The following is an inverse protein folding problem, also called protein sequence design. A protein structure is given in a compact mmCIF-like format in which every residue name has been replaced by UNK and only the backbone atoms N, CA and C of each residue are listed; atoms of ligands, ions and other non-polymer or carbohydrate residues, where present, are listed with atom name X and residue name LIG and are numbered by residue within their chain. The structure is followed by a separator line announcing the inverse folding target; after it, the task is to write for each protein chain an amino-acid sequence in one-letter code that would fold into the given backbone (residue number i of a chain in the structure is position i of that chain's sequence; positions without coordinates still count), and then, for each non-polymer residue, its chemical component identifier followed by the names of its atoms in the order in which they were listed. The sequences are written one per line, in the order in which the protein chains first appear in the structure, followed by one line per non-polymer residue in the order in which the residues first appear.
data_IF_005420060271
#
_entry.id   IF_005420060271
#
_cell.length_a   1.000
_cell.length_b   1.000
_cell.length_c   1.000
_cell.angle_alpha   90.00
_cell.angle_beta   90.00
_cell.angle_gamma   90.00
#
_symmetry.space_group_name_H-M   'P 1'
#
loop_
_entity.id
_entity.type
_entity.pdbx_description
1 polymer ?
#
# COMPACT_ATOMS: atom_id res chain seq x y z
N UNK A 1 -10.49 -17.42 -11.76
CA UNK A 1 -10.46 -16.33 -12.64
C UNK A 1 -11.04 -17.17 -14.06
N UNK A 2 -12.15 -16.70 -14.54
CA UNK A 2 -12.85 -17.08 -15.81
C UNK A 2 -12.58 -16.49 -17.01
N UNK A 3 -12.68 -15.30 -17.09
CA UNK A 3 -12.38 -14.03 -18.42
C UNK A 3 -10.64 -13.33 -17.78
N UNK A 4 -9.91 -13.81 -18.94
CA UNK A 4 -9.16 -13.23 -18.87
C UNK A 4 -7.50 -14.03 -19.13
N UNK A 5 -6.72 -13.67 -19.18
CA UNK A 5 -4.82 -13.96 -19.02
C UNK A 5 -4.38 -13.86 -18.06
N UNK A 6 -3.98 -15.27 -17.49
CA UNK A 6 -3.38 -15.22 -16.63
C UNK A 6 -1.87 -15.33 -16.48
N UNK A 7 -1.10 -14.66 -16.74
CA UNK A 7 0.32 -15.00 -16.49
C UNK A 7 0.86 -15.61 -15.38
N UNK A 8 1.02 -16.84 -15.30
CA UNK A 8 1.13 -17.74 -13.80
C UNK A 8 2.91 -17.15 -13.51
N UNK A 9 3.57 -16.76 -14.01
CA UNK A 9 4.85 -17.28 -13.88
C UNK A 9 5.75 -15.83 -14.35
N UNK A 10 5.39 -15.06 -14.07
CA UNK A 10 6.15 -13.11 -13.56
C UNK A 10 6.73 -13.43 -12.44
N UNK A 11 7.60 -12.94 -12.90
CA UNK A 11 8.68 -12.48 -11.44
C UNK A 11 9.69 -10.88 -11.84
N UNK A 12 10.01 -10.51 -10.58
CA UNK A 12 10.57 -9.31 -10.51
C UNK A 12 12.50 -9.38 -11.29
N UNK A 13 12.48 -8.67 -11.73
CA UNK A 13 13.92 -8.27 -12.57
C UNK A 13 14.85 -7.60 -11.84
N UNK A 14 14.81 -7.31 -10.87
CA UNK A 14 15.27 -6.82 -9.39
C UNK A 14 15.71 -6.78 -8.07
N UNK A 15 16.25 -6.31 -7.25
CA UNK A 15 16.29 -6.48 -6.16
C UNK A 15 16.36 -5.52 -5.55
N UNK A 16 15.88 -4.99 -4.19
CA UNK A 16 14.73 -5.07 -3.26
C UNK A 16 13.38 -5.00 -4.43
N UNK A 17 13.08 -6.32 -3.50
CA UNK A 17 11.24 -6.41 -4.01
C UNK A 17 10.59 -5.75 -2.69
N UNK A 18 10.60 -4.50 -2.64
CA UNK A 18 9.64 -3.21 -1.67
C UNK A 18 8.51 -2.69 -2.63
N UNK A 19 7.65 -2.47 -1.66
CA UNK A 19 6.71 -1.65 -2.42
C UNK A 19 6.79 -0.11 -3.16
N UNK A 20 8.05 0.56 -2.91
CA UNK A 20 8.17 1.45 -3.76
C UNK A 20 9.16 1.09 -4.85
N UNK A 21 9.85 0.61 -5.04
CA UNK A 21 10.56 0.01 -6.46
C UNK A 21 9.57 -0.96 -6.87
N UNK A 22 8.51 -1.51 -6.08
CA UNK A 22 7.62 -2.47 -7.10
C UNK A 22 6.55 -1.59 -7.89
N UNK A 23 6.21 -0.76 -7.17
CA UNK A 23 4.90 0.15 -7.89
C UNK A 23 5.55 0.97 -8.61
N UNK A 24 6.98 1.70 -8.74
CA UNK A 24 7.70 2.41 -9.57
C UNK A 24 7.78 1.82 -11.05
N UNK A 25 8.04 0.36 -10.76
CA UNK A 25 8.55 -0.66 -11.73
C UNK A 25 6.91 -0.81 -12.74
N UNK A 26 6.14 -1.19 -11.98
CA UNK A 26 5.36 -1.36 -13.08
C UNK A 26 4.35 -0.60 -13.78
N UNK A 27 4.38 0.60 -13.35
CA UNK A 27 3.91 1.84 -14.36
C UNK A 27 4.95 2.37 -14.85
N UNK A 28 6.80 2.21 -14.55
CA UNK A 28 7.13 2.59 -15.66
C UNK A 28 7.77 1.56 -16.62
N UNK A 29 7.78 0.30 -16.54
CA UNK A 29 8.05 -0.69 -17.62
C UNK A 29 9.50 -0.91 -17.53
N UNK A 30 10.66 0.13 -16.20
CA UNK A 30 11.77 -0.38 -15.88
C UNK A 30 11.93 -0.60 -14.57
N UNK A 31 13.53 -0.64 -14.26
CA UNK A 31 13.62 -0.99 -13.19
C UNK A 31 14.39 -0.14 -12.14
N UNK A 32 14.66 -0.14 -10.80
CA UNK A 32 15.30 0.60 -10.13
C UNK A 32 16.62 1.43 -10.32
N UNK A 33 17.22 0.78 -11.21
CA UNK A 33 18.57 1.38 -11.72
C UNK A 33 18.21 2.41 -12.65
N UNK A 34 16.70 2.24 -13.44
CA UNK A 34 16.41 3.15 -14.38
C UNK A 34 15.84 4.10 -13.65
N UNK A 35 14.74 4.05 -12.79
CA UNK A 35 13.52 4.92 -12.85
C UNK A 35 13.92 5.97 -11.26
N UNK A 36 14.85 5.37 -10.54
CA UNK A 36 15.78 5.56 -9.52
C UNK A 36 15.05 5.30 -7.96
N UNK A 37 14.11 4.18 -7.74
CA UNK A 37 13.27 4.46 -6.71
C UNK A 37 14.18 2.91 -6.43
N UNK A 38 14.61 3.15 -5.48
CA UNK A 38 15.84 2.02 -5.11
C UNK A 38 15.52 1.11 -4.22
N UNK A 39 14.51 1.79 -3.07
CA UNK A 39 13.71 1.14 -2.00
C UNK A 39 12.67 2.17 -1.13
N UNK A 40 11.78 1.80 -0.41
CA UNK A 40 11.61 2.41 0.36
C UNK A 40 11.63 3.75 0.85
N UNK A 41 13.01 3.51 1.40
CA UNK A 41 13.72 4.39 2.10
C UNK A 41 14.87 4.07 2.19
N UNK A 42 15.96 5.16 1.49
CA UNK A 42 17.44 4.89 1.34
C UNK A 42 18.17 6.65 1.90
N UNK A 43 19.42 6.07 2.72
CA UNK A 43 20.41 6.82 2.45
C UNK A 43 20.87 7.50 1.42
N UNK A 44 20.54 8.77 1.42
CA UNK A 44 20.75 10.09 0.29
C UNK A 44 22.56 10.45 0.94
N UNK A 45 23.33 10.31 0.10
CA UNK A 45 24.91 10.29 0.25
C UNK A 45 25.41 11.61 -0.38
N UNK A 46 24.60 12.43 -0.57
CA UNK A 46 24.88 13.75 -0.73
C UNK A 46 24.25 15.00 0.37
N UNK A 47 23.42 14.42 0.82
CA UNK A 47 22.27 15.19 2.04
C UNK A 47 22.58 14.64 3.41
N UNK A 48 23.40 13.55 3.44
CA UNK A 48 23.54 12.88 4.45
C UNK A 48 22.11 12.57 5.39
N UNK A 49 21.33 11.56 4.80
CA UNK A 49 20.05 11.90 5.60
C UNK A 49 19.36 10.19 5.41
N UNK A 50 18.57 9.87 5.32
CA UNK A 50 17.88 8.58 5.27
C UNK A 50 16.51 9.57 4.44
N UNK A 51 16.01 9.16 3.27
CA UNK A 51 14.78 10.07 2.77
C UNK A 51 13.91 8.70 2.17
N UNK A 52 12.59 9.21 2.07
CA UNK A 52 11.80 7.81 1.35
C UNK A 52 11.25 8.36 0.05
N UNK A 53 11.14 7.50 -0.50
CA UNK A 53 10.92 7.25 -2.20
C UNK A 53 10.03 8.20 -2.58
N UNK A 54 9.09 8.77 -1.80
CA UNK A 54 8.02 9.70 -2.27
C UNK A 54 7.48 11.01 -1.37
N UNK A 55 9.14 10.80 -0.66
CA UNK A 55 8.91 12.64 0.28
C UNK A 55 9.42 13.40 -0.31
N UNK A 56 8.73 14.67 0.08
CA UNK A 56 9.28 16.27 -0.96
C UNK A 56 8.55 17.07 0.03
N UNK A 57 9.87 17.71 0.70
CA UNK A 57 9.60 18.60 1.85
C UNK A 57 8.79 20.24 1.01
N UNK A 58 9.40 20.11 -0.06
CA UNK A 58 8.77 21.40 -0.94
C UNK A 58 6.99 21.38 -1.06
N UNK A 59 6.85 20.31 -0.69
CA UNK A 59 5.03 20.01 -1.18
C UNK A 59 4.57 19.99 0.28
N UNK A 60 3.41 20.44 0.31
CA UNK A 60 2.95 20.76 1.48
C UNK A 60 1.26 19.50 1.63
N UNK A 61 0.78 19.77 2.61
CA UNK A 61 -0.22 18.29 2.55
C UNK A 61 -1.48 19.18 2.38
N UNK A 62 -2.60 18.43 1.76
CA UNK A 62 -4.03 19.34 1.35
C UNK A 62 -5.06 18.58 1.39
N UNK A 63 -6.04 18.65 2.21
CA UNK A 63 -7.10 17.89 2.84
C UNK A 63 -6.55 17.47 4.79
N UNK A 64 -5.18 17.62 5.00
CA UNK A 64 -4.44 17.76 6.50
C UNK A 64 -4.12 18.77 6.71
N UNK A 65 -3.79 19.13 7.95
CA UNK A 65 -2.89 20.00 8.56
C UNK A 65 -1.33 19.23 8.86
N UNK A 66 -1.14 17.83 8.77
CA UNK A 66 0.09 16.88 9.51
C UNK A 66 1.16 17.05 8.03
N UNK A 67 2.17 16.22 8.37
CA UNK A 67 3.05 16.15 7.49
C UNK A 67 3.07 15.24 6.60
N UNK A 68 2.28 13.98 6.47
CA UNK A 68 1.56 13.15 5.77
C UNK A 68 1.20 13.29 3.91
N UNK A 69 0.95 14.62 3.58
CA UNK A 69 0.93 15.19 2.34
C UNK A 69 2.62 15.91 1.48
N UNK A 70 3.68 15.89 2.67
CA UNK A 70 4.66 16.08 2.18
C UNK A 70 5.69 15.40 1.37
N UNK A 71 4.96 14.98 0.04
CA UNK A 71 5.48 13.81 -0.92
C UNK A 71 4.74 14.39 -2.41
N UNK A 72 5.70 13.70 -3.20
CA UNK A 72 5.35 14.12 -4.72
C UNK A 72 5.94 12.73 -5.20
N UNK A 73 6.24 12.82 -6.60
CA UNK A 73 6.86 11.77 -7.54
C UNK A 73 8.22 12.51 -7.31
N UNK A 74 8.63 13.82 -7.12
CA UNK A 74 10.10 14.27 -7.59
C UNK A 74 11.28 13.15 -7.32
N UNK A 75 11.34 11.85 -7.07
CA UNK A 75 12.48 11.12 -6.87
C UNK A 75 12.49 10.24 -8.26
N UNK A 76 10.77 10.00 -9.18
CA UNK A 76 11.15 9.31 -10.00
C UNK A 76 11.52 9.69 -11.11
N UNK A 77 13.02 9.01 -11.62
CA UNK A 77 13.42 9.83 -12.64
C UNK A 77 12.69 9.89 -14.46
N UNK A 78 12.02 9.01 -14.45
CA UNK A 78 11.27 8.40 -15.49
C UNK A 78 9.91 8.50 -15.68
N UNK A 79 9.38 8.91 -16.84
CA UNK A 79 7.66 8.81 -16.77
C UNK A 79 7.15 7.77 -16.81
N UNK A 80 5.91 7.95 -15.81
CA UNK A 80 5.24 6.28 -16.29
C UNK A 80 4.33 6.01 -17.26
N UNK A 81 3.70 4.81 -17.83
CA UNK A 81 2.86 4.51 -18.51
C UNK A 81 1.66 5.77 -18.89
N UNK A 82 1.40 5.95 -17.43
CA UNK A 82 0.21 6.66 -16.98
C UNK A 82 0.44 8.55 -16.98
N UNK A 83 1.87 8.72 -16.83
CA UNK A 83 2.45 10.17 -17.57
C UNK A 83 2.52 10.03 -19.04
N UNK A 84 3.04 9.26 -20.03
CA UNK A 84 2.57 8.84 -21.37
C UNK A 84 1.31 9.04 -21.67
N UNK A 85 0.02 8.09 -21.37
CA UNK A 85 -1.29 8.25 -21.65
C UNK A 85 -1.62 9.43 -21.20
N UNK A 86 -1.22 10.67 -20.48
CA UNK A 86 -2.10 11.48 -20.37
C UNK A 86 -0.91 13.00 -20.99
N UNK A 87 0.11 12.92 -21.24
CA UNK A 87 0.64 13.43 -22.48
C UNK A 87 -0.51 13.72 -24.06
N UNK A 88 -0.39 12.12 -24.29
CA UNK A 88 -0.90 11.51 -25.05
C UNK A 88 -2.73 12.38 -25.27
N UNK A 89 -2.80 12.17 -24.10
CA UNK A 89 -4.66 12.51 -23.75
C UNK A 89 -4.85 13.85 -22.97
N UNK A 90 -4.47 14.96 -23.15
CA UNK A 90 -4.56 16.12 -22.05
C UNK A 90 -6.21 15.98 -21.59
N UNK A 91 -6.74 15.75 -22.18
CA UNK A 91 -8.39 16.07 -21.60
C UNK A 91 -8.49 14.35 -20.88
N UNK A 92 -8.00 13.00 -21.43
CA UNK A 92 -8.04 11.91 -20.63
C UNK A 92 -8.41 12.34 -18.50
N UNK A 93 -9.01 11.57 -17.51
CA UNK A 93 -8.86 12.11 -16.53
C UNK A 93 -7.76 10.37 -16.08
N UNK A 94 -6.81 11.03 -15.07
CA UNK A 94 -6.22 9.63 -14.78
C UNK A 94 -6.35 10.59 -12.85
N UNK A 95 -6.68 8.46 -12.58
CA UNK A 95 -6.96 9.29 -10.89
C UNK A 95 -5.90 8.03 -10.07
N UNK A 96 -5.62 8.65 -9.07
CA UNK A 96 -4.73 7.25 -8.46
C UNK A 96 -4.91 6.90 -6.79
N UNK A 97 -5.42 5.82 -6.45
CA UNK A 97 -5.40 5.74 -5.29
C UNK A 97 -4.89 4.69 -4.23
N UNK A 98 -4.27 4.98 -3.33
CA UNK A 98 -4.12 3.78 -2.27
C UNK A 98 -4.28 4.08 -0.80
N UNK A 99 -4.42 3.15 -0.05
CA UNK A 99 -3.92 3.61 1.84
C UNK A 99 -2.67 4.17 1.46
N UNK A 100 -1.16 3.64 0.82
CA UNK A 100 -0.34 4.39 0.90
C UNK A 100 -0.18 5.28 0.39
N UNK A 101 0.79 6.44 0.53
CA UNK A 101 1.46 7.41 -0.10
C UNK A 101 2.21 6.62 -1.55
N UNK A 102 3.03 6.18 -1.77
CA UNK A 102 3.59 5.57 -2.61
C UNK A 102 2.79 5.01 -3.69
N UNK A 103 1.88 3.89 -2.40
CA UNK A 103 1.19 3.47 -3.37
C UNK A 103 0.22 3.93 -4.64
N UNK A 104 0.02 5.41 -4.59
CA UNK A 104 -0.72 6.48 -4.98
C UNK A 104 0.05 6.59 -5.88
N UNK A 105 1.17 8.14 -5.49
CA UNK A 105 1.79 8.24 -6.42
C UNK A 105 3.11 8.23 -7.15
N UNK A 106 3.39 6.52 -7.33
CA UNK A 106 4.24 6.04 -8.57
C UNK A 106 3.29 5.50 -9.25
N UNK A 107 2.13 5.13 -9.04
CA UNK A 107 1.44 4.77 -10.08
C UNK A 107 0.90 5.99 -11.19
N UNK A 108 0.60 7.21 -9.83
CA UNK A 108 0.11 8.63 -10.76
C UNK A 108 0.55 9.62 -11.85
N UNK A 109 2.53 8.89 -11.39
CA UNK A 109 3.10 9.85 -12.38
C UNK A 109 2.86 11.42 -11.43
N UNK A 110 3.30 12.30 -12.70
CA UNK A 110 3.83 13.27 -12.57
C UNK A 110 2.36 14.04 -13.05
N UNK A 111 1.49 13.44 -13.77
CA UNK A 111 0.77 14.37 -14.07
C UNK A 111 -0.90 13.62 -13.78
N UNK A 112 -0.96 12.82 -12.91
CA UNK A 112 -2.22 12.92 -12.92
C UNK A 112 -3.62 13.77 -12.43
N UNK A 113 -4.36 13.88 -12.86
CA UNK A 113 -5.48 14.46 -12.48
C UNK A 113 -6.32 14.68 -10.92
N UNK A 114 -5.88 13.36 -10.23
CA UNK A 114 -6.24 13.16 -8.74
C UNK A 114 -5.17 12.56 -8.09
N UNK A 115 -4.39 12.59 -7.26
CA UNK A 115 -3.46 11.47 -6.41
C UNK A 115 -3.54 11.21 -5.37
N UNK A 116 -4.64 10.12 -4.16
CA UNK A 116 -5.17 10.21 -2.94
C UNK A 116 -4.47 9.24 -2.30
N UNK A 117 -4.26 9.20 -0.86
CA UNK A 117 -3.92 8.16 -0.23
C UNK A 117 -4.29 8.68 1.30
N UNK A 118 -4.33 7.86 2.02
CA UNK A 118 -4.87 7.46 3.68
C UNK A 118 -3.81 8.20 4.43
N UNK A 119 -4.36 9.54 5.45
CA UNK A 119 -3.93 10.00 6.48
C UNK A 119 -4.02 9.35 7.79
N UNK A 120 -3.28 8.36 8.67
CA UNK A 120 -3.85 7.72 9.60
C UNK A 120 -4.15 8.93 10.96
N UNK A 121 -3.33 9.93 10.90
CA UNK A 121 -3.81 11.08 12.07
C UNK A 121 -5.09 11.48 12.14
N UNK A 122 -5.90 11.68 10.44
CA UNK A 122 -6.93 12.28 10.19
C UNK A 122 -8.31 11.09 9.81
N UNK A 123 -7.57 9.88 9.41
CA UNK A 123 -8.76 9.01 8.84
C UNK A 123 -8.96 9.16 7.64
N UNK A 124 -8.98 10.15 6.90
CA UNK A 124 -9.26 11.29 5.33
C UNK A 124 -8.12 10.61 4.63
N UNK A 125 -8.77 10.83 3.21
CA UNK A 125 -8.12 10.83 1.93
C UNK A 125 -7.19 12.23 1.58
N UNK A 126 -6.41 12.58 1.71
CA UNK A 126 -5.31 13.28 1.38
C UNK A 126 -4.78 13.25 0.04
N UNK A 127 -3.86 14.61 -0.23
CA UNK A 127 -3.17 14.46 -1.68
C UNK A 127 -2.14 15.53 -1.40
N UNK A 128 -1.01 15.82 -1.74
CA UNK A 128 -0.28 17.19 -1.76
C UNK A 128 -0.44 18.38 -3.07
N UNK A 129 0.17 19.61 -2.50
CA UNK A 129 0.33 20.71 -3.15
C UNK A 129 0.78 20.14 -4.25
N UNK A 130 1.61 19.13 -4.98
CA UNK A 130 2.23 18.79 -5.70
C UNK A 130 1.02 18.71 -7.40
N UNK A 131 -0.06 17.94 -6.40
CA UNK A 131 -1.21 17.48 -7.72
C UNK A 131 -2.14 18.92 -7.62
N UNK A 132 -2.79 19.29 -6.63
CA UNK A 132 -3.76 20.66 -6.44
C UNK A 132 -3.74 20.92 -4.79
N UNK A 133 -3.93 22.45 -5.29
CA UNK A 133 -4.44 23.25 -3.86
C UNK A 133 -5.23 23.26 -3.42
N UNK A 134 -6.42 22.15 -3.16
CA UNK A 134 -7.72 21.83 -2.58
C UNK A 134 -7.78 20.63 -2.95
N UNK A 135 -8.52 19.94 -2.36
CA UNK A 135 -9.91 18.70 -2.06
C UNK A 135 -10.79 19.29 -2.99
N UNK A 136 -11.28 18.60 -4.78
CA UNK A 136 -12.68 18.52 -4.88
C UNK A 136 -13.62 18.15 -3.57
N UNK A 137 -14.98 18.62 -3.93
CA UNK A 137 -16.04 18.47 -3.22
C UNK A 137 -16.12 17.09 -2.91
N UNK A 138 -15.93 16.17 -4.11
CA UNK A 138 -16.79 14.57 -4.04
C UNK A 138 -15.36 14.11 -2.90
N UNK A 139 -14.21 14.20 -2.74
CA UNK A 139 -13.44 13.77 -1.74
C UNK A 139 -13.61 14.69 -0.36
N UNK A 140 -13.85 15.92 0.09
CA UNK A 140 -14.47 16.75 0.98
C UNK A 140 -15.72 15.92 1.27
N UNK A 141 -16.74 15.45 0.77
CA UNK A 141 -17.80 14.76 1.05
C UNK A 141 -17.85 13.55 1.56
N UNK A 142 -16.60 12.50 1.01
CA UNK A 142 -16.35 11.31 1.29
C UNK A 142 -15.76 11.07 2.48
N UNK A 143 -15.00 12.27 3.00
CA UNK A 143 -14.29 12.33 4.27
C UNK A 143 -14.52 12.73 5.26
N UNK A 144 -16.05 13.19 5.39
CA UNK A 144 -16.97 13.95 6.02
C UNK A 144 -18.38 12.70 6.32
N UNK A 145 -18.29 11.59 5.41
CA UNK A 145 -18.53 10.44 5.80
C UNK A 145 -18.30 9.49 7.28
N UNK A 146 -17.45 9.81 7.53
CA UNK A 146 -15.89 9.62 8.75
C UNK A 146 -16.19 7.73 8.54
N UNK A 147 -16.25 7.46 7.37
CA UNK A 147 -16.39 5.98 7.11
C UNK A 147 -15.51 5.15 8.36
N UNK A 148 -13.86 5.34 8.23
CA UNK A 148 -13.21 4.55 9.16
C UNK A 148 -13.76 4.30 10.45
N UNK A 149 -13.91 5.83 10.92
CA UNK A 149 -14.29 5.57 12.38
C UNK A 149 -15.98 4.97 12.76
N UNK A 150 -16.99 4.88 12.11
CA UNK A 150 -17.92 3.93 11.80
C UNK A 150 -17.38 2.63 11.58
N UNK A 151 -16.38 2.13 10.50
CA UNK A 151 -15.87 0.85 10.85
C UNK A 151 -15.24 0.06 11.97
N UNK A 152 -14.37 1.54 13.19
CA UNK A 152 -14.04 0.64 14.03
C UNK A 152 -14.88 0.59 15.20
N UNK A 153 -16.50 0.70 14.98
CA UNK A 153 -17.51 0.12 15.68
C UNK A 153 -17.45 -1.24 15.75
N UNK A 154 -17.31 -1.77 14.58
CA UNK A 154 -17.73 -3.04 14.07
C UNK A 154 -16.61 -3.59 14.95
N UNK A 155 -17.23 -5.42 15.02
CA UNK A 155 -16.11 -6.73 15.61
C UNK A 155 -15.69 -7.41 14.32
N UNK A 156 -14.71 -7.16 13.72
CA UNK A 156 -13.79 -8.11 12.99
C UNK A 156 -13.89 -9.65 13.19
N UNK A 157 -14.69 -10.41 12.56
CA UNK A 157 -14.79 -11.53 12.41
C UNK A 157 -14.64 -12.09 11.23
N UNK A 158 -14.34 -13.47 10.99
CA UNK A 158 -14.16 -13.82 9.86
C UNK A 158 -15.66 -13.85 8.88
N UNK A 159 -15.31 -13.86 7.59
CA UNK A 159 -16.51 -13.34 6.47
C UNK A 159 -16.98 -15.10 6.36
N UNK A 160 -16.47 -16.14 6.66
CA UNK A 160 -16.86 -17.42 6.52
C UNK A 160 -16.82 -18.32 8.52
N UNK A 161 -17.47 -19.07 8.46
CA UNK A 161 -16.87 -20.08 9.54
C UNK A 161 -15.75 -20.13 9.79
N UNK A 162 -15.33 -20.28 10.31
CA UNK A 162 -13.89 -20.08 10.86
C UNK A 162 -12.93 -21.25 10.60
N UNK A 163 -14.18 -22.38 10.27
CA UNK A 163 -13.44 -23.96 10.49
C UNK A 163 -13.57 -24.13 8.68
N UNK A 164 -13.92 -23.42 7.95
CA UNK A 164 -13.93 -23.28 6.48
C UNK A 164 -12.32 -22.48 5.83
N UNK A 165 -12.11 -21.82 7.34
CA UNK A 165 -10.69 -21.72 6.67
C UNK A 165 -9.43 -22.64 6.86
N UNK A 166 -9.11 -22.84 5.93
CA UNK A 166 -8.54 -24.83 6.07
C UNK A 166 -7.23 -24.59 5.17
N UNK A 167 -7.41 -23.59 4.47
CA UNK A 167 -5.85 -23.57 4.03
C UNK A 167 -4.77 -22.10 4.69
N UNK A 168 -4.68 -21.74 5.89
CA UNK A 168 -4.85 -21.53 7.01
C UNK A 168 -4.27 -21.99 8.25
N UNK A 169 -3.57 -21.79 8.91
CA UNK A 169 -2.90 -22.55 10.22
C UNK A 169 -3.69 -22.68 11.07
N UNK A 170 -3.80 -22.95 12.34
CA UNK A 170 -4.47 -22.49 13.38
C UNK A 170 -4.62 -21.25 13.44
N UNK A 171 -5.58 -20.56 14.23
CA UNK A 171 -5.87 -19.52 14.84
C UNK A 171 -5.13 -18.74 15.92
N UNK A 172 -4.70 -19.50 16.80
CA UNK A 172 -3.35 -18.80 17.89
C UNK A 172 -2.59 -19.63 17.32
N UNK A 173 -1.34 -18.83 16.86
CA UNK A 173 0.17 -19.18 16.43
C UNK A 173 1.17 -18.18 17.09
N UNK A 174 2.16 -18.89 17.58
CA UNK A 174 3.55 -17.75 17.77
C UNK A 174 4.51 -17.13 17.12
N UNK A 175 3.33 -17.58 16.12
CA UNK A 175 4.05 -16.77 14.64
C UNK A 175 3.62 -15.21 14.02
N UNK A 176 2.40 -14.81 14.89
CA UNK A 176 1.45 -13.98 14.59
C UNK A 176 2.06 -12.66 15.39
N UNK A 177 1.79 -11.08 15.24
CA UNK A 177 1.65 -10.15 16.21
C UNK A 177 1.07 -9.85 16.83
N UNK A 178 0.69 -9.42 18.17
CA UNK A 178 -0.07 -8.83 18.88
C UNK A 178 -0.87 -7.68 18.50
N UNK A 179 -1.94 -7.28 18.01
CA UNK A 179 -2.74 -6.20 17.73
C UNK A 179 -2.94 -5.62 18.82
N UNK A 180 -2.87 -4.08 19.32
CA UNK A 180 -2.87 -3.43 20.30
C UNK A 180 -4.22 -3.67 21.04
N UNK A 181 -4.32 -3.61 22.33
CA UNK A 181 -5.71 -4.22 22.80
C UNK A 181 -5.69 -5.52 22.54
N UNK A 182 -5.30 -6.62 22.01
CA UNK A 182 -5.07 -7.55 22.52
C UNK A 182 -4.22 -8.36 23.44
N UNK A 183 -4.62 -9.96 23.89
CA UNK A 183 -3.59 -10.54 24.24
C UNK A 183 -3.32 -11.92 23.79
N UNK A 184 -3.75 -12.23 22.71
CA UNK A 184 -3.50 -12.98 21.66
C UNK A 184 -4.12 -12.77 20.20
N UNK A 185 -3.10 -13.21 18.91
CA UNK A 185 -3.24 -13.14 17.80
C UNK A 185 -4.86 -14.12 17.06
N UNK A 186 -5.95 -13.93 18.18
CA UNK A 186 -7.36 -14.87 17.42
C UNK A 186 -8.28 -14.05 16.96
N UNK A 187 -9.02 -14.59 16.00
CA UNK A 187 -10.86 -14.66 16.50
C UNK A 187 -11.28 -14.25 17.41
N UNK A 188 -12.68 -13.61 17.47
CA UNK A 188 -12.85 -11.91 16.80
C UNK A 188 -12.08 -11.06 17.23
N UNK A 189 -11.48 -10.23 16.36
CA UNK A 189 -11.29 -8.94 16.92
C UNK A 189 -12.08 -7.58 17.20
N UNK A 190 -12.37 -7.74 18.77
CA UNK A 190 -13.33 -6.26 18.97
C UNK A 190 -13.02 -4.95 18.72
N UNK A 191 -13.53 -4.85 17.73
CA UNK A 191 -12.17 -3.28 17.28
C UNK A 191 -13.19 -2.12 18.27
N UNK A 192 -14.13 -1.76 18.96
CA UNK A 192 -14.46 -1.23 19.82
C UNK A 192 -14.01 -1.30 21.36
N UNK A 193 -13.68 -1.85 21.48
CA UNK A 193 -12.81 -2.47 22.78
C UNK A 193 -11.31 -2.54 22.88
N UNK A 194 -10.27 -2.21 21.42
CA UNK A 194 -9.02 -2.12 20.87
C UNK A 194 -8.72 -0.64 20.74
N UNK A 195 -9.50 0.11 20.65
CA UNK A 195 -9.32 1.37 19.52
C UNK A 195 -9.47 1.84 20.72
N UNK A 196 -8.20 2.89 20.77
CA UNK A 196 -8.06 4.17 21.80
C UNK A 196 -8.47 5.68 20.93
N UNK A 197 -8.34 6.67 21.47
CA UNK A 197 -8.48 8.02 20.52
C UNK A 197 -7.43 8.00 19.48
N UNK A 198 -6.09 7.63 20.31
CA UNK A 198 -4.76 7.86 19.80
C UNK A 198 -4.56 6.56 18.46
N UNK A 199 -4.78 5.27 18.43
CA UNK A 199 -4.33 4.50 17.87
C UNK A 199 -5.58 4.13 16.80
N UNK A 200 -6.94 4.99 16.72
CA UNK A 200 -7.75 4.10 15.76
C UNK A 200 -7.78 3.98 14.65
N UNK A 201 -7.08 5.10 13.86
CA UNK A 201 -6.75 4.23 12.76
C UNK A 201 -5.81 4.25 11.95
N UNK A 202 -4.60 4.17 12.89
CA UNK A 202 -3.59 3.12 12.49
C UNK A 202 -4.08 1.78 12.76
N UNK A 203 -4.70 1.37 13.76
CA UNK A 203 -5.44 -0.22 14.02
C UNK A 203 -6.80 -0.20 12.41
N UNK A 204 -7.06 0.62 12.42
CA UNK A 204 -8.29 0.68 11.07
C UNK A 204 -7.09 -0.07 9.76
N UNK A 205 -6.31 0.60 9.67
CA UNK A 205 -4.92 -0.13 8.76
C UNK A 205 -4.67 -1.72 8.67
N UNK A 206 -4.81 -2.00 9.93
CA UNK A 206 -4.18 -3.53 10.43
C UNK A 206 -5.82 -4.93 9.92
N UNK A 207 -7.03 -3.75 9.32
CA UNK A 207 -7.95 -4.63 9.66
C UNK A 207 -8.74 -4.58 7.44
N UNK A 208 -9.36 -6.01 6.96
CA UNK A 208 -9.94 -5.65 5.51
C UNK A 208 -10.84 -4.06 5.12
N UNK A 209 -11.01 -3.30 6.25
CA UNK A 209 -11.84 -2.41 5.70
C UNK A 209 -11.54 -1.44 5.39
N UNK A 210 -9.95 -1.31 5.25
CA UNK A 210 -9.10 -0.19 4.63
C UNK A 210 -9.41 -0.31 3.44
N UNK A 211 -9.13 -1.80 2.81
CA UNK A 211 -9.41 -1.80 1.61
C UNK A 211 -10.67 -1.73 1.03
N UNK A 212 -11.64 -2.05 1.72
CA UNK A 212 -13.39 -1.95 1.61
C UNK A 212 -13.14 -0.28 1.11
N UNK A 213 -13.01 0.46 2.09
CA UNK A 213 -12.64 2.02 2.37
C UNK A 213 -12.17 2.48 1.17
N UNK A 214 -10.81 1.66 0.39
CA UNK A 214 -10.93 2.09 -0.75
C UNK A 214 -11.27 1.30 -1.56
N UNK A 215 -11.94 0.89 -2.21
CA UNK A 215 -12.61 0.64 -3.19
C UNK A 215 -14.02 1.31 -3.16
N UNK A 216 -14.77 1.71 -2.06
CA UNK A 216 -15.90 2.99 -1.99
C UNK A 216 -15.53 3.71 -2.70
N UNK A 217 -14.10 4.56 -2.10
CA UNK A 217 -13.44 5.31 -3.10
C UNK A 217 -13.29 5.95 -3.88
N UNK A 218 -12.54 4.39 -4.80
CA UNK A 218 -12.38 3.94 -6.35
C UNK A 218 -14.08 4.01 -6.93
N UNK A 219 -14.92 3.73 -6.38
CA UNK A 219 -16.76 4.09 -6.60
C UNK A 219 -16.92 5.19 -7.26
N UNK A 220 -16.26 6.06 -5.66
CA UNK A 220 -16.82 7.43 -6.07
C UNK A 220 -16.29 8.48 -6.58
N UNK A 221 -14.85 7.68 -6.82
CA UNK A 221 -14.20 8.56 -7.88
C UNK A 221 -14.45 8.37 -9.60
N UNK A 222 -15.07 6.98 -9.80
CA UNK A 222 -15.63 6.76 -11.15
C UNK A 222 -16.60 7.68 -10.91
N UNK A 223 -17.79 7.77 -10.37
CA UNK A 223 -19.15 8.52 -10.61
C UNK A 223 -18.74 9.44 -10.71
N UNK A 224 -17.84 10.49 -9.73
CA UNK A 224 -18.27 11.61 -9.59
C UNK A 224 -17.02 12.62 -10.47
N UNK A 225 -15.66 12.04 -10.94
CA UNK A 225 -14.66 12.57 -12.23
C UNK A 225 -15.65 11.65 -13.75
N UNK A 226 -16.84 11.23 -13.62
CA UNK A 226 -17.40 10.76 -14.64
C UNK A 226 -16.16 9.54 -15.85
N UNK A 227 -15.34 8.83 -14.88
CA UNK A 227 -14.68 8.17 -15.58
C UNK A 227 -15.42 7.21 -16.86
N UNK A 228 -14.35 7.17 -17.86
CA UNK A 228 -15.08 6.46 -18.82
C UNK A 228 -16.59 6.89 -19.73
N UNK A 229 -16.69 7.75 -19.53
CA UNK A 229 -18.33 8.39 -20.04
C UNK A 229 -18.24 9.72 -20.22
N UNK A 230 -16.70 10.19 -20.74
CA UNK A 230 -16.82 11.76 -21.17
C UNK A 230 -16.37 11.59 -22.57
N UNK A 231 -16.12 10.45 -23.46
CA UNK A 231 -15.81 10.21 -24.49
C UNK A 231 -14.28 9.92 -25.15
N UNK A 232 -13.68 10.16 -23.97
CA UNK A 232 -12.17 9.29 -24.11
C UNK A 232 -12.02 8.20 -22.95
N UNK A 233 -10.81 7.78 -23.48
CA UNK A 233 -10.37 6.72 -22.58
C UNK A 233 -9.89 7.24 -21.39
N UNK A 234 -10.07 7.20 -20.29
CA UNK A 234 -9.61 7.25 -18.74
C UNK A 234 -9.00 6.37 -18.10
N UNK A 235 -7.74 6.77 -17.25
CA UNK A 235 -7.04 5.75 -16.45
C UNK A 235 -7.51 6.03 -14.78
N UNK A 236 -8.10 4.75 -14.32
CA UNK A 236 -7.62 4.67 -12.77
C UNK A 236 -6.87 3.20 -12.29
N UNK A 237 -5.80 3.99 -11.23
CA UNK A 237 -5.44 3.07 -10.62
C UNK A 237 -5.10 3.03 -9.35
N UNK A 238 -5.06 1.87 -9.00
CA UNK A 238 -5.90 1.38 -7.23
C UNK A 238 -4.40 0.86 -6.63
N UNK A 239 -4.35 0.96 -5.87
CA UNK A 239 -3.15 -0.35 -5.08
C UNK A 239 -3.68 -0.74 -3.57
N UNK A 240 -4.32 -1.94 -3.91
CA UNK A 240 -4.79 -2.32 -2.11
C UNK A 240 -3.83 -2.66 -1.31
N UNK A 241 -3.51 -2.18 -0.38
CA UNK A 241 -2.69 -2.20 0.72
C UNK A 241 -2.77 -3.30 1.65
N UNK A 242 -4.25 -3.11 2.54
CA UNK A 242 -4.47 -3.88 3.43
C UNK A 242 -3.65 -5.42 3.87
N UNK A 243 -3.27 -6.28 2.22
CA UNK A 243 -2.62 -7.53 2.00
C UNK A 243 -1.38 -7.59 2.52
N UNK A 244 -0.76 -6.23 2.50
CA UNK A 244 0.86 -6.26 2.66
C UNK A 244 0.81 -5.71 4.11
N UNK A 245 -0.16 -5.47 4.86
CA UNK A 245 -0.31 -4.05 6.37
C UNK A 245 -0.32 -5.83 7.28
N UNK A 246 -1.84 -6.24 6.96
CA UNK A 246 -1.76 -7.26 7.82
C UNK A 246 -1.10 -8.66 7.17
N UNK A 247 -0.41 -9.14 6.05
CA UNK A 247 0.14 -9.81 6.18
C UNK A 247 1.62 -9.97 7.12
N UNK A 248 2.51 -8.78 7.08
CA UNK A 248 3.76 -8.08 7.89
C UNK A 248 2.96 -8.19 9.01
N UNK A 249 1.94 -8.23 9.75
CA UNK A 249 1.43 -8.40 11.18
C UNK A 249 1.16 -10.23 11.60
N UNK A 250 0.91 -10.95 10.78
CA UNK A 250 0.28 -12.31 10.79
C UNK A 250 1.10 -13.30 9.89
N UNK A 251 1.40 -13.02 8.85
CA UNK A 251 2.12 -13.59 7.87
C UNK A 251 1.57 -14.30 6.79
N UNK A 252 1.57 -15.23 5.73
CA UNK A 252 0.80 -15.52 4.60
C UNK A 252 0.16 -16.72 5.41
N UNK A 253 0.15 -17.43 6.33
CA UNK A 253 -0.31 -18.66 6.75
C UNK A 253 -1.50 -18.55 8.06
N UNK A 254 -1.95 -16.82 8.24
CA UNK A 254 -2.56 -16.67 9.19
C UNK A 254 -4.31 -16.97 8.57
N UNK A 255 -5.44 -16.58 9.55
CA UNK A 255 -6.50 -16.54 9.26
C UNK A 255 -7.04 -15.02 8.90
N UNK A 256 -5.84 -14.25 9.50
CA UNK A 256 -6.38 -13.27 9.36
C UNK A 256 -6.05 -12.55 7.37
N UNK A 257 -5.28 -13.46 7.10
CA UNK A 257 -4.72 -12.97 5.79
C UNK A 257 -5.64 -13.34 4.64
N UNK A 258 -6.18 -14.62 5.04
CA UNK A 258 -7.28 -15.84 4.18
C UNK A 258 -8.32 -14.45 3.89
N UNK A 259 -8.96 -14.31 5.21
CA UNK A 259 -9.81 -13.81 5.64
C UNK A 259 -9.96 -12.47 4.65
N UNK A 260 -8.84 -11.74 5.29
CA UNK A 260 -8.55 -10.16 3.76
C UNK A 260 -8.34 -10.65 2.54
N UNK A 261 -7.93 -11.53 1.86
CA UNK A 261 -7.87 -12.10 0.45
C UNK A 261 -9.34 -12.30 -0.10
N UNK A 262 -10.11 -13.09 1.03
CA UNK A 262 -11.71 -13.39 0.78
C UNK A 262 -12.69 -12.26 1.04
N UNK A 263 -12.13 -11.28 1.87
CA UNK A 263 -12.86 -9.79 1.75
C UNK A 263 -12.43 -9.15 0.01
N UNK A 264 -11.15 -8.72 -0.20
CA UNK A 264 -10.88 -8.56 -1.30
C UNK A 264 -11.37 -8.83 -2.72
N UNK A 265 -11.84 -10.34 -2.38
CA UNK A 265 -12.59 -10.74 -3.57
C UNK A 265 -13.44 -10.46 -3.91
N UNK A 266 -14.31 -9.92 -2.74
CA UNK A 266 -15.80 -9.00 -3.00
C UNK A 266 -15.89 -7.66 -3.14
N UNK A 267 -14.52 -7.47 -2.50
CA UNK A 267 -14.88 -6.06 -3.14
C UNK A 267 -13.87 -5.58 -4.31
N UNK A 268 -13.57 -6.56 -4.91
CA UNK A 268 -13.00 -6.16 -6.45
C UNK A 268 -14.28 -6.90 -7.37
N UNK A 269 -14.97 -7.93 -6.28
CA UNK A 269 -16.42 -7.91 -7.72
C UNK A 269 -16.94 -6.71 -7.57
N UNK A 270 -17.47 -5.73 -6.09
CA UNK A 270 -17.87 -4.58 -6.47
C UNK A 270 -17.29 -3.42 -7.24
N UNK A 271 -16.11 -3.88 -7.49
CA UNK A 271 -15.74 -2.52 -8.77
C UNK A 271 -15.63 -3.11 -9.95
N UNK A 272 -15.21 -4.29 -10.29
CA UNK A 272 -16.11 -4.83 -11.26
C UNK A 272 -17.67 -4.48 -11.83
N UNK A 273 -18.29 -5.28 -10.73
CA UNK A 273 -19.78 -4.61 -11.21
C UNK A 273 -20.05 -3.40 -11.13
N UNK A 274 -19.77 -2.33 -10.30
CA UNK A 274 -19.44 -0.70 -10.67
C UNK A 274 -19.06 -0.78 -11.88
N UNK A 275 -18.05 -1.10 -12.37
CA UNK A 275 -17.65 -0.80 -14.28
C UNK A 275 -18.31 -1.19 -15.12
N UNK A 276 -18.65 -2.54 -15.22
CA UNK A 276 -20.26 -2.72 -15.85
C UNK A 276 -21.19 -2.51 -16.14
N UNK A 277 -21.93 -1.97 -14.39
CA UNK A 277 -22.84 -0.83 -14.94
C UNK A 277 -22.60 0.79 -15.58
N UNK A 278 -21.55 1.02 -15.25
CA UNK A 278 -21.11 2.42 -15.35
C UNK A 278 -20.34 2.71 -16.82
N UNK A 279 -19.67 1.68 -17.22
CA UNK A 279 -19.05 1.87 -18.45
C UNK A 279 -19.42 0.72 -19.74
N UNK A 280 -19.88 0.10 -18.96
CA UNK A 280 -20.57 -1.25 -19.94
C UNK A 280 -19.07 -2.18 -19.68
N UNK A 281 -19.59 -4.12 -19.95
CA UNK A 281 -18.72 -4.60 -19.71
C UNK A 281 -18.34 -4.74 -21.57
N UNK A 282 -17.21 -5.04 -21.72
CA UNK A 282 -16.18 -4.76 -22.55
C UNK A 282 -15.08 -3.82 -22.90
N UNK A 283 -15.59 -2.53 -22.46
CA UNK A 283 -15.63 -0.99 -22.31
C UNK A 283 -14.62 -0.66 -21.35
N UNK A 284 -13.99 -1.49 -20.93
CA UNK A 284 -12.81 -1.25 -19.71
C UNK A 284 -11.65 -2.35 -19.91
N UNK A 285 -10.05 -2.13 -19.71
CA UNK A 285 -9.00 -3.19 -19.76
C UNK A 285 -8.60 -3.13 -18.46
N UNK A 286 -8.38 -4.24 -17.53
CA UNK A 286 -7.97 -4.37 -16.37
C UNK A 286 -6.71 -5.11 -16.40
N UNK A 287 -5.87 -4.48 -15.28
CA UNK A 287 -4.59 -5.19 -15.51
C UNK A 287 -4.44 -5.57 -13.74
N UNK A 288 -4.09 -6.94 -13.16
CA UNK A 288 -3.92 -6.66 -11.55
C UNK A 288 -2.84 -7.74 -11.27
N UNK A 289 -1.65 -6.46 -10.68
CA UNK A 289 -0.55 -7.41 -10.60
C UNK A 289 -0.02 -7.27 -8.39
N UNK A 290 0.78 -7.51 -8.10
CA UNK A 290 1.53 -7.65 -7.17
C UNK A 290 2.87 -6.21 -7.45
N UNK A 291 3.35 -5.80 -6.19
CA UNK A 291 4.23 -4.51 -5.93
C UNK A 291 5.92 -5.93 -5.86
N UNK A 292 5.07 -6.63 -5.13
CA UNK A 292 5.96 -8.10 -3.87
C UNK A 292 5.48 -9.06 -3.94
N UNK A 293 5.77 -9.97 -3.21
CA UNK A 293 5.19 -11.08 -2.40
C UNK A 293 5.51 -11.10 -1.07
N UNK A 294 5.54 -11.88 -0.16
CA UNK A 294 5.93 -12.47 1.16
C UNK A 294 6.74 -13.78 1.19
N UNK A 295 7.09 -13.83 2.61
CA UNK A 295 8.09 -15.32 2.31
C UNK A 295 7.12 -15.57 3.48
N UNK A 296 6.84 -17.36 4.05
CA UNK A 296 6.53 -17.73 4.91
C UNK A 296 7.33 -17.18 6.28
N UNK A 297 6.42 -17.42 7.85
CA UNK A 297 6.99 -16.44 8.80
C UNK A 297 8.11 -17.26 9.28
N UNK A 298 9.57 -16.64 8.90
CA UNK A 298 10.97 -17.49 9.30
C UNK A 298 11.39 -18.36 10.45
N UNK A 299 10.86 -17.65 11.53
CA UNK A 299 10.40 -18.67 12.80
C UNK A 299 9.54 -20.38 12.33
N UNK A 300 8.39 -20.14 11.84
CA UNK A 300 7.71 -21.13 11.48
C UNK A 300 8.35 -22.59 10.25
N UNK A 301 9.49 -21.79 9.80
CA UNK A 301 10.43 -22.37 8.88
C UNK A 301 11.28 -23.29 9.85
N UNK A 302 12.22 -22.39 10.93
CA UNK A 302 13.07 -23.29 11.88
C UNK A 302 12.13 -23.87 12.60
N UNK A 303 11.19 -23.93 13.24
CA UNK A 303 10.48 -25.03 14.13
C UNK A 303 10.10 -26.12 13.16
N UNK A 304 9.72 -25.99 11.42
CA UNK A 304 9.53 -27.12 11.18
C UNK A 304 10.57 -27.85 10.46
N UNK A 305 11.98 -27.25 11.03
CA UNK A 305 12.99 -27.93 10.12
C UNK A 305 13.14 -27.43 9.02
N UNK A 306 13.25 -26.42 8.02
CA UNK A 306 12.71 -26.23 7.13
C UNK A 306 13.97 -24.51 7.18
N UNK A 307 14.90 -25.04 6.00
CA UNK A 307 15.65 -23.69 5.55
C UNK A 307 14.71 -22.00 6.15
N UNK A 308 15.11 -21.57 6.85
CA UNK A 308 14.77 -19.86 7.01
C UNK A 308 15.64 -19.23 8.48
N UNK A 309 15.53 -18.24 8.40
CA UNK A 309 15.86 -17.47 9.83
C UNK A 309 16.18 -16.11 9.70
N UNK A 310 16.73 -15.48 10.36
CA UNK A 310 16.69 -13.74 10.53
C UNK A 310 18.16 -13.34 10.38
N UNK A 311 17.82 -11.93 9.50
CA UNK A 311 19.05 -11.08 9.52
C UNK A 311 18.93 -10.33 10.68
N UNK A 312 19.89 -9.80 11.06
CA UNK A 312 19.63 -8.94 12.37
C UNK A 312 20.65 -8.02 11.63
N UNK A 313 20.20 -6.77 10.96
CA UNK A 313 21.38 -5.78 10.38
C UNK A 313 21.71 -5.38 11.53
N UNK A 314 21.02 -4.82 12.66
CA UNK A 314 21.86 -3.57 13.45
C UNK A 314 22.84 -4.51 13.95
N UNK A 315 22.76 -5.57 14.72
CA UNK A 315 23.69 -5.96 15.11
C UNK A 315 24.67 -6.52 14.22
N UNK A 316 24.60 -6.56 13.28
CA UNK A 316 25.42 -6.98 12.19
C UNK A 316 26.22 -5.65 11.65
N UNK A 317 25.39 -4.68 11.76
CA UNK A 317 26.53 -3.33 11.34
C UNK A 317 27.09 -2.62 12.45
N UNK A 318 26.78 -2.59 13.99
CA UNK A 318 27.81 -2.64 15.10
C UNK A 318 28.98 -3.13 15.03
N UNK A 319 29.00 -4.66 14.91
CA UNK A 319 29.60 -5.45 15.02
C UNK A 319 31.08 -5.32 13.40
N UNK A 320 30.49 -4.88 12.31
CA UNK A 320 31.02 -3.87 11.51
C UNK A 320 31.79 -3.06 11.75
N UNK A 321 31.31 -2.54 12.63
CA UNK A 321 31.31 -1.01 12.81
C UNK A 321 32.91 -1.18 13.73
N UNK A 322 33.06 -2.17 14.48
CA UNK A 322 33.75 -2.39 15.83
C UNK A 322 35.38 -2.99 14.70
N UNK A 323 34.34 -3.92 13.65
CA UNK A 323 36.00 -4.34 13.18
C UNK A 323 36.37 -3.23 12.11
N UNK A 324 35.85 -2.54 11.48
CA UNK A 324 36.39 -1.36 11.13
C UNK A 324 37.29 -0.16 12.28
N UNK A 325 36.63 -0.05 13.47
CA UNK A 325 37.21 0.70 14.06
C UNK A 325 38.71 0.22 14.40
N UNK A 326 38.88 -1.40 15.06
CA UNK A 326 39.91 -2.11 15.34
C UNK A 326 41.16 -2.51 13.85
N UNK A 327 40.34 -2.54 13.34
CA UNK A 327 41.51 -2.54 11.69
C UNK A 327 41.82 -1.28 11.25
N UNK A 328 41.41 -0.16 10.97
CA UNK A 328 41.67 0.83 10.41
C UNK A 328 41.78 2.11 11.50
N UNK A 329 40.81 1.89 12.61
CA UNK A 329 41.07 3.26 13.20
C UNK A 329 40.68 3.61 13.06
N UNK A 330 39.15 4.34 12.54
CA UNK A 330 37.69 4.81 11.89
C UNK A 330 36.70 4.03 11.77
N UNK A 331 35.79 4.31 11.96
CA UNK A 331 34.14 4.04 11.62
C UNK A 331 33.50 4.73 10.02
N UNK A 332 33.43 3.90 9.26
CA UNK A 332 33.18 4.95 7.71
C UNK A 332 32.03 4.77 7.30
N UNK A 333 30.83 3.84 8.18
CA UNK A 333 29.72 3.63 8.09
C UNK A 333 28.90 4.64 8.18
N UNK A 334 28.17 4.69 7.10
CA UNK A 334 26.89 6.23 6.81
C UNK A 334 25.65 5.73 6.52
N UNK A 335 24.24 6.01 6.96
CA UNK A 335 23.43 5.70 6.77
C UNK A 335 22.57 5.34 7.30
N UNK A 336 23.15 4.46 8.66
CA UNK A 336 22.46 3.38 10.15
C UNK A 336 23.13 4.80 11.44
N UNK A 337 21.76 5.18 11.99
CA UNK A 337 22.51 5.29 13.32
C UNK A 337 23.03 3.89 14.12
N UNK A 338 23.87 4.02 14.29
CA UNK A 338 24.43 2.91 15.82
C UNK A 338 24.37 2.96 16.99
#
# INVERSE_FOLDING_TARGET
MDNGTNCRTTHYNYVPTYTGPGHASIYTGTTPANHGIVANDWFDRENKQVVNCVQDNTASSVGSTGTKGKCSPARLKVNTVTDQFKLERPQAKLISLSIKDRGAILPGGHLSDGTYWFDATTGNFITSSFYMSELPEWVKAFNKAEFPRKAMKQTWNTLLPIEHYTESGPDDTPYESLLAGKTRPVFPYELPKMATKENLFDLFLYTPFSNTYLTDFAIQAIQSEKLGQNGTTDMLCISYSSTDIIGHAFGPQSKEIQDTYLRLDKDIERLLNELDKTIGKGNYTLFLTADHAVVPVPQLLVDKKLAGGYVFLHDSIVKLSEDLEQKYGTNVISGFEI
#
